data_IF_930684116523
#
_entry.id   IF_930684116523
#
_cell.length_a   1.000
_cell.length_b   1.000
_cell.length_c   1.000
_cell.angle_alpha   90.00
_cell.angle_beta   90.00
_cell.angle_gamma   90.00
#
_symmetry.space_group_name_H-M   'P 1'
#
loop_
_entity.id
_entity.type
_entity.pdbx_description
1 polymer ?
#
# COMPACT_ATOMS: atom_id res chain seq x y z
N UNK A 1 13.77 0.53 10.46
CA UNK A 1 13.16 0.79 11.95
C UNK A 1 14.04 -0.54 12.65
N UNK A 2 13.84 -1.86 11.99
CA UNK A 2 14.44 -2.88 12.89
C UNK A 2 15.72 -2.71 13.58
N UNK A 3 16.85 -1.98 12.25
CA UNK A 3 18.04 -1.76 12.78
C UNK A 3 18.46 -0.83 13.77
N UNK A 4 17.40 0.27 13.45
CA UNK A 4 17.88 1.79 13.97
C UNK A 4 16.72 1.50 15.83
N UNK A 5 15.97 0.10 16.08
CA UNK A 5 15.54 0.47 17.21
C UNK A 5 16.74 -0.37 18.05
N UNK A 6 17.11 -1.31 17.51
CA UNK A 6 18.46 -2.35 17.96
C UNK A 6 20.10 -1.62 18.62
N UNK A 7 19.92 -0.29 17.27
CA UNK A 7 21.53 0.12 17.38
C UNK A 7 20.80 1.29 19.00
N UNK A 8 19.80 2.02 19.04
CA UNK A 8 19.36 2.78 19.79
C UNK A 8 19.40 2.03 21.24
N UNK A 9 19.25 0.91 21.19
CA UNK A 9 18.74 -0.13 22.73
C UNK A 9 17.23 0.26 23.35
N UNK A 10 15.95 0.49 22.34
CA UNK A 10 14.73 0.86 22.80
C UNK A 10 13.84 -0.32 22.84
N UNK A 11 13.32 -0.57 23.99
CA UNK A 11 12.57 -1.80 24.89
C UNK A 11 11.58 -2.68 23.77
N UNK A 12 11.47 -1.83 22.64
CA UNK A 12 10.46 -2.79 21.86
C UNK A 12 10.81 -2.19 20.13
N UNK A 13 9.99 -2.16 19.11
CA UNK A 13 9.80 -2.30 18.12
C UNK A 13 8.62 -1.54 17.76
N UNK A 14 8.91 -0.24 16.89
CA UNK A 14 7.79 0.63 16.59
C UNK A 14 7.03 0.40 14.89
N UNK A 15 7.42 -1.55 14.80
CA UNK A 15 6.79 -2.03 13.55
C UNK A 15 6.90 -3.51 14.05
N UNK A 16 5.75 -3.79 13.39
CA UNK A 16 5.54 -5.44 13.40
C UNK A 16 6.65 -6.12 13.20
N UNK A 17 7.14 -7.04 13.54
CA UNK A 17 8.46 -7.96 12.85
C UNK A 17 7.98 -9.58 12.30
N UNK A 18 6.44 -9.42 12.32
CA UNK A 18 5.89 -10.67 11.18
C UNK A 18 5.29 -9.65 10.00
N UNK A 19 5.50 -10.04 9.11
CA UNK A 19 4.81 -9.48 7.65
C UNK A 19 2.86 -9.62 7.95
N UNK A 20 2.73 -11.11 8.25
CA UNK A 20 1.38 -11.32 8.06
C UNK A 20 0.60 -10.00 9.73
N UNK A 21 1.13 -9.94 10.48
CA UNK A 21 0.45 -8.62 11.36
C UNK A 21 0.45 -7.63 10.96
N UNK A 22 1.46 -7.33 10.18
CA UNK A 22 0.87 -5.86 8.95
C UNK A 22 0.17 -6.06 7.96
N UNK A 23 0.16 -7.64 7.39
CA UNK A 23 -1.82 -7.29 6.51
C UNK A 23 -3.06 -7.08 7.24
N UNK A 24 -2.80 -8.08 8.87
CA UNK A 24 -3.50 -7.89 9.55
C UNK A 24 -4.00 -6.12 9.88
N UNK A 25 -2.85 -5.59 10.38
CA UNK A 25 -3.09 -4.05 10.70
C UNK A 25 -3.31 -3.71 9.70
N UNK A 26 -3.01 -3.80 8.22
CA UNK A 26 -3.75 -3.07 6.99
C UNK A 26 -5.14 -2.99 7.26
N UNK A 27 -5.56 -4.57 6.90
CA UNK A 27 -7.39 -4.78 6.79
C UNK A 27 -8.18 -3.69 7.76
N UNK A 28 -7.69 -4.15 9.13
CA UNK A 28 -8.63 -3.47 9.81
C UNK A 28 -8.15 -1.76 10.02
N UNK A 29 -7.38 -1.22 9.41
CA UNK A 29 -7.15 0.51 9.36
C UNK A 29 -7.89 0.52 8.16
N UNK A 30 -7.68 -0.58 6.95
CA UNK A 30 -8.63 -0.17 6.13
C UNK A 30 -10.20 -0.17 6.10
N UNK A 31 -10.63 -1.05 6.71
CA UNK A 31 -12.09 -1.09 7.27
C UNK A 31 -12.39 0.43 8.02
N UNK A 32 -11.91 0.69 8.91
CA UNK A 32 -11.66 1.72 9.11
C UNK A 32 -12.10 2.80 8.72
N UNK A 33 -11.07 3.32 8.07
CA UNK A 33 -11.12 4.58 6.81
C UNK A 33 -12.45 4.01 5.85
N UNK A 34 -12.91 2.84 5.32
CA UNK A 34 -14.29 2.89 4.75
C UNK A 34 -14.91 2.77 5.40
N UNK A 35 -14.77 3.30 7.04
CA UNK A 35 -16.28 4.03 7.62
C UNK A 35 -16.25 4.94 7.82
N UNK A 36 -15.34 5.42 7.62
CA UNK A 36 -15.19 7.13 7.21
C UNK A 36 -15.66 7.71 6.15
N UNK A 37 -16.15 7.34 4.94
CA UNK A 37 -15.75 8.01 3.57
C UNK A 37 -16.81 9.18 3.28
N UNK A 38 -17.79 9.62 4.33
CA UNK A 38 -17.80 10.58 4.71
C UNK A 38 -17.26 11.89 4.86
N UNK A 39 -16.01 11.72 5.10
CA UNK A 39 -15.25 12.67 5.78
C UNK A 39 -13.74 12.73 5.57
N UNK A 40 -13.22 11.25 5.02
CA UNK A 40 -11.95 10.65 4.79
C UNK A 40 -11.91 10.16 3.24
N UNK A 41 -11.36 9.96 2.19
CA UNK A 41 -11.11 9.49 0.86
C UNK A 41 -9.72 8.42 1.17
N UNK A 42 -10.69 7.47 1.06
CA UNK A 42 -9.48 6.31 1.44
C UNK A 42 -8.47 5.99 0.31
N UNK A 43 -7.25 6.03 0.21
CA UNK A 43 -5.81 6.25 -0.90
C UNK A 43 -5.30 4.60 -0.65
N UNK A 44 -5.83 2.99 -1.15
CA UNK A 44 -4.80 2.16 -0.57
C UNK A 44 -4.14 1.89 -1.68
N UNK A 45 -2.84 2.20 -0.85
CA UNK A 45 -1.53 1.48 -2.01
C UNK A 45 -1.22 0.30 -1.47
N UNK A 46 -1.15 -0.60 -2.69
CA UNK A 46 -0.70 -2.35 -2.65
C UNK A 46 -0.80 -2.54 -4.02
N UNK A 47 0.40 -3.84 -4.15
CA UNK A 47 0.21 -4.52 -4.62
C UNK A 47 -0.11 -5.84 -4.78
N UNK A 48 -0.35 -6.55 -3.90
CA UNK A 48 -1.08 -7.54 -3.07
C UNK A 48 -2.70 -8.15 -3.38
N UNK A 49 -2.53 -8.55 -4.05
CA UNK A 49 -3.78 -9.46 -4.47
C UNK A 49 -5.25 -10.06 -3.44
N UNK A 50 -4.20 -10.35 -2.49
CA UNK A 50 -5.62 -10.36 -1.46
C UNK A 50 -5.88 -9.18 -0.68
N UNK A 51 -5.13 -8.42 -0.06
CA UNK A 51 -5.05 -6.99 0.17
C UNK A 51 -6.31 -6.62 -0.47
N UNK A 52 -6.07 -6.37 -2.30
CA UNK A 52 -7.11 -5.59 -2.81
C UNK A 52 -8.41 -6.32 -3.02
N UNK A 53 -8.07 -7.47 -3.12
CA UNK A 53 -9.66 -8.33 -3.07
C UNK A 53 -10.43 -8.07 -1.52
N UNK A 54 -9.75 -8.16 -0.39
CA UNK A 54 -10.39 -7.78 0.26
C UNK A 54 -11.00 -6.83 1.07
N UNK A 55 -10.34 -5.07 0.40
CA UNK A 55 -10.64 -3.90 0.18
C UNK A 55 -11.88 -3.80 -0.87
N UNK A 56 -11.95 -4.56 -1.67
CA UNK A 56 -12.71 -4.83 -2.38
C UNK A 56 -14.72 -5.33 -1.84
N UNK A 57 -14.09 -6.33 -1.00
CA UNK A 57 -15.12 -7.19 -0.60
C UNK A 57 -15.31 -6.51 1.05
N UNK A 58 -14.89 -5.31 1.30
CA UNK A 58 -15.19 -4.63 2.41
C UNK A 58 -15.45 -3.17 2.06
N UNK A 59 -15.79 -3.10 0.94
CA UNK A 59 -16.44 -1.36 0.53
C UNK A 59 -17.49 -1.73 -0.28
N UNK A 60 -18.07 -0.94 -0.16
CA UNK A 60 -19.62 -0.58 -0.45
C UNK A 60 -20.11 -0.23 -1.47
N UNK A 61 -19.09 1.22 -1.23
CA UNK A 61 -18.95 1.70 -2.99
C UNK A 61 -17.74 1.77 -3.37
N UNK A 62 -17.92 1.62 -4.80
CA UNK A 62 -16.35 1.93 -4.98
C UNK A 62 -15.99 3.58 -5.68
N UNK A 63 -16.43 4.59 -5.58
CA UNK A 63 -16.79 5.48 -6.02
C UNK A 63 -15.70 6.41 -4.22
N UNK A 64 -16.23 5.82 -3.72
CA UNK A 64 -15.43 6.61 -2.21
C UNK A 64 -13.77 6.26 -2.03
N UNK A 65 -13.16 5.53 -2.70
CA UNK A 65 -12.00 5.32 -2.55
C UNK A 65 -11.37 5.09 -4.08
N UNK A 66 -9.87 4.98 -3.69
CA UNK A 66 -8.96 4.57 -4.66
C UNK A 66 -8.04 3.73 -4.26
N UNK A 67 -7.40 2.71 -5.49
CA UNK A 67 -6.31 2.17 -4.83
C UNK A 67 -4.90 2.95 -5.21
N UNK A 68 -4.34 2.76 -5.41
CA UNK A 68 -2.52 3.20 -5.32
C UNK A 68 -1.57 2.04 -6.24
N UNK A 69 -1.20 2.24 -7.12
CA UNK A 69 0.09 1.70 -7.44
C UNK A 69 1.21 2.56 -7.73
N UNK A 70 2.86 1.44 -7.91
CA UNK A 70 3.72 2.61 -8.08
C UNK A 70 4.31 2.37 -9.61
N UNK A 71 4.55 2.99 -10.42
CA UNK A 71 4.73 2.88 -12.16
C UNK A 71 5.74 1.60 -12.10
N UNK A 72 5.85 0.45 -12.88
CA UNK A 72 6.24 -0.12 -13.23
C UNK A 72 5.96 -1.64 -11.79
N UNK A 73 4.97 -1.66 -11.30
CA UNK A 73 4.65 -2.29 -10.38
C UNK A 73 2.65 -2.91 -9.93
N UNK A 74 2.33 -4.07 -10.07
CA UNK A 74 0.98 -4.12 -9.99
C UNK A 74 0.09 -3.99 -10.84
N UNK A 75 1.07 -3.30 -12.35
CA UNK A 75 0.11 -3.04 -13.34
C UNK A 75 -1.44 -4.05 -14.01
N UNK A 76 -0.71 -5.41 -14.06
CA UNK A 76 -1.65 -6.66 -14.56
C UNK A 76 -2.90 -6.64 -13.18
N UNK A 77 -2.11 -6.68 -11.91
CA UNK A 77 -3.43 -6.45 -10.59
C UNK A 77 -4.47 -5.52 -11.23
N UNK A 78 -4.15 -4.32 -11.38
CA UNK A 78 -5.04 -3.09 -11.23
C UNK A 78 -5.52 -2.66 -12.48
N UNK A 79 -5.09 -3.12 -13.64
CA UNK A 79 -5.88 -3.23 -15.11
C UNK A 79 -6.84 -4.51 -14.62
N UNK A 80 -7.08 -6.12 -14.58
CA UNK A 80 -8.16 -6.44 -13.68
C UNK A 80 -8.88 -6.18 -13.03
N UNK A 81 -8.47 -5.62 -12.19
CA UNK A 81 -9.35 -4.85 -11.09
C UNK A 81 -10.28 -3.55 -11.44
N UNK A 82 -9.88 -2.72 -12.19
CA UNK A 82 -10.54 -1.74 -13.05
C UNK A 82 -11.44 -2.37 -14.07
N UNK A 83 -11.02 -3.02 -14.59
CA UNK A 83 -12.13 -3.95 -15.57
C UNK A 83 -13.05 -4.89 -15.16
N UNK A 84 -12.35 -5.61 -13.96
CA UNK A 84 -13.83 -6.50 -13.72
C UNK A 84 -14.72 -5.77 -12.42
N UNK A 85 -14.69 -4.74 -11.84
CA UNK A 85 -15.19 -3.74 -10.20
C UNK A 85 -15.04 -2.63 -10.35
N UNK A 86 -14.33 -1.92 -11.39
CA UNK A 86 -14.32 -0.73 -12.23
C UNK A 86 -14.05 0.31 -10.99
N UNK A 87 -13.27 -0.14 -10.05
CA UNK A 87 -12.51 0.69 -8.70
C UNK A 87 -10.73 1.47 -9.53
N UNK A 88 -11.32 2.47 -9.46
CA UNK A 88 -10.29 3.51 -9.24
C UNK A 88 -8.59 3.02 -9.09
N UNK A 89 -7.22 3.80 -9.65
CA UNK A 89 -6.65 3.28 -9.30
C UNK A 89 -5.20 4.43 -10.12
N UNK A 90 -5.29 5.14 -8.74
CA UNK A 90 -3.77 6.19 -9.21
C UNK A 90 -2.61 5.52 -8.69
N UNK A 91 -1.62 6.17 -10.53
CA UNK A 91 -0.27 5.16 -10.89
C UNK A 91 0.51 6.16 -9.91
N UNK A 92 1.54 6.50 -9.06
CA UNK A 92 2.39 7.25 -8.58
C UNK A 92 3.96 6.84 -9.97
N UNK A 93 4.36 7.65 -10.65
CA UNK A 93 5.12 8.12 -11.36
C UNK A 93 6.47 8.50 -10.88
N UNK A 94 7.34 8.06 -10.62
CA UNK A 94 8.64 8.50 -10.10
C UNK A 94 9.20 9.23 -11.26
N UNK A 95 9.51 11.06 -10.87
CA UNK A 95 10.11 11.61 -11.73
C UNK A 95 10.86 12.45 -10.93
N UNK A 96 12.51 12.55 -11.46
CA UNK A 96 13.47 13.36 -10.97
C UNK A 96 14.62 12.83 -12.03
N UNK A 97 16.13 13.46 -11.56
CA UNK A 97 17.19 13.29 -12.45
C UNK A 97 17.70 11.98 -11.44
N UNK A 98 18.64 11.88 -12.62
CA UNK A 98 19.63 10.53 -12.40
C UNK A 98 20.44 10.57 -11.28
N UNK A 99 21.22 11.63 -11.01
CA UNK A 99 21.15 11.54 -9.14
C UNK A 99 20.79 11.36 -8.31
N UNK A 100 19.19 11.70 -8.27
CA UNK A 100 18.42 11.42 -7.09
C UNK A 100 18.10 9.75 -6.70
N UNK A 101 18.39 8.93 -8.10
CA UNK A 101 17.39 7.94 -8.74
C UNK A 101 17.89 6.71 -7.10
N UNK A 102 18.91 6.64 -7.02
CA UNK A 102 19.52 5.87 -6.14
C UNK A 102 18.96 5.26 -4.87
N UNK A 103 18.43 6.40 -4.31
CA UNK A 103 18.07 6.23 -2.45
C UNK A 103 16.49 5.79 -2.91
N UNK A 104 15.55 6.30 -4.13
CA UNK A 104 14.54 5.36 -4.63
C UNK A 104 14.84 4.12 -4.92
N UNK A 105 15.68 3.39 -5.89
CA UNK A 105 15.76 2.32 -6.04
C UNK A 105 16.37 1.43 -5.10
N UNK A 106 17.23 1.76 -4.11
CA UNK A 106 17.55 0.86 -2.88
C UNK A 106 16.45 0.66 -2.36
N UNK A 107 15.61 1.49 -1.52
CA UNK A 107 14.32 0.86 -1.21
C UNK A 107 13.28 0.20 -2.08
N UNK A 108 13.30 0.25 -3.42
CA UNK A 108 12.63 -0.61 -4.94
C UNK A 108 13.27 -2.20 -4.73
N UNK A 109 14.51 -2.18 -4.41
CA UNK A 109 15.51 -3.38 -4.48
C UNK A 109 15.13 -4.56 -3.70
N UNK A 110 14.84 -3.69 -2.24
CA UNK A 110 14.95 -4.70 -0.99
C UNK A 110 13.34 -5.06 -0.48
N UNK A 111 12.38 -4.32 -1.40
CA UNK A 111 10.83 -4.61 -1.57
C UNK A 111 10.35 -5.92 -2.79
N UNK A 112 11.64 -5.40 -3.67
CA UNK A 112 11.17 -6.86 -4.35
C UNK A 112 12.44 -8.04 -5.03
N UNK A 113 13.39 -8.17 -3.96
CA UNK A 113 14.13 -8.83 -4.05
C UNK A 113 13.96 -9.72 -2.76
#
# INVERSE_FOLDING_TARGET
EIKRAQTLGLSGYPVFTRKANTDVSYLACAKKLLSMTDRIYPQFATHNAHTVAAILSMAKDRDTFEFQRLHGMGEALHETVRQAEGARCRIYAPVGAHSDLLAYLVRRLLENG
#
